data_IF_899302669164
#
_entry.id   IF_899302669164
#
_cell.length_a   1.000
_cell.length_b   1.000
_cell.length_c   1.000
_cell.angle_alpha   90.00
_cell.angle_beta   90.00
_cell.angle_gamma   90.00
#
_symmetry.space_group_name_H-M   'P 1'
#
loop_
_entity.id
_entity.type
_entity.pdbx_description
1 polymer ?
#
# COMPACT_ATOMS: atom_id res chain seq x y z
N UNK A 1 -15.25 -26.22 -7.08
CA UNK A 1 -13.66 -25.76 -7.43
C UNK A 1 -12.57 -26.27 -6.91
N UNK A 2 -12.75 -28.15 -6.89
CA UNK A 2 -11.56 -28.59 -6.24
C UNK A 2 -10.34 -29.04 -6.48
N UNK A 3 -9.95 -28.06 -7.61
CA UNK A 3 -8.67 -28.51 -8.47
C UNK A 3 -7.38 -28.14 -7.46
N UNK A 4 -6.36 -28.78 -7.23
CA UNK A 4 -4.70 -28.56 -6.18
C UNK A 4 -4.87 -26.85 -6.88
N UNK A 5 -4.61 -26.40 -7.85
CA UNK A 5 -4.39 -24.89 -8.60
C UNK A 5 -5.62 -24.29 -7.76
N UNK A 6 -7.12 -24.63 -7.65
CA UNK A 6 -8.33 -23.64 -7.28
C UNK A 6 -7.85 -23.64 -5.47
N UNK A 7 -7.56 -24.67 -4.48
CA UNK A 7 -6.85 -24.80 -3.43
C UNK A 7 -5.99 -23.91 -3.10
N UNK A 8 -4.85 -23.84 -3.66
CA UNK A 8 -4.10 -22.91 -3.18
C UNK A 8 -4.23 -21.46 -3.62
N UNK A 9 -4.99 -21.34 -4.91
CA UNK A 9 -5.65 -19.96 -4.89
C UNK A 9 -6.54 -19.05 -3.72
N UNK A 10 -7.19 -20.15 -3.13
CA UNK A 10 -7.75 -19.95 -2.07
C UNK A 10 -7.17 -19.60 -0.84
N UNK A 11 -6.26 -20.52 -0.67
CA UNK A 11 -5.59 -20.12 0.56
C UNK A 11 -4.63 -18.90 0.65
N UNK A 12 -4.41 -18.51 -0.53
CA UNK A 12 -3.53 -17.19 -1.11
C UNK A 12 -4.47 -15.94 -0.97
N UNK A 13 -5.39 -15.70 -1.04
CA UNK A 13 -6.50 -15.01 -1.38
C UNK A 13 -6.77 -14.81 0.22
N UNK A 14 -7.26 -15.89 0.76
CA UNK A 14 -7.52 -15.84 2.82
C UNK A 14 -6.66 -15.57 2.94
N UNK A 15 -5.05 -15.82 2.85
CA UNK A 15 -4.30 -15.34 3.50
C UNK A 15 -4.01 -13.52 3.35
N UNK A 16 -4.39 -13.16 2.09
CA UNK A 16 -4.09 -11.61 2.15
C UNK A 16 -5.04 -11.17 2.68
N UNK A 17 -6.40 -11.53 2.67
CA UNK A 17 -7.75 -10.66 3.08
C UNK A 17 -8.22 -10.79 4.27
N UNK A 18 -7.37 -11.56 5.44
CA UNK A 18 -7.94 -11.82 6.82
C UNK A 18 -6.93 -10.95 7.54
N UNK A 19 -5.99 -10.27 6.98
CA UNK A 19 -4.84 -9.40 8.20
C UNK A 19 -5.53 -8.11 7.35
N UNK A 20 -6.28 -7.80 6.12
CA UNK A 20 -7.11 -6.59 6.29
C UNK A 20 -8.53 -6.41 7.01
N UNK A 21 -9.26 -7.63 6.87
CA UNK A 21 -10.54 -7.81 8.01
C UNK A 21 -10.13 -7.64 9.25
N UNK A 22 -9.30 -7.75 9.37
CA UNK A 22 -8.67 -7.82 10.94
C UNK A 22 -8.23 -6.58 11.00
N UNK A 23 -8.05 -5.44 10.46
CA UNK A 23 -7.43 -4.29 10.93
C UNK A 23 -8.91 -3.46 10.75
N UNK A 24 -9.91 -3.71 9.44
CA UNK A 24 -10.79 -2.97 9.67
C UNK A 24 -11.89 -3.13 10.70
N UNK A 25 -11.49 -4.58 11.52
CA UNK A 25 -12.58 -4.89 12.53
C UNK A 25 -12.40 -4.47 13.49
N UNK A 26 -11.00 -4.48 13.89
CA UNK A 26 -10.31 -3.84 15.83
C UNK A 26 -9.58 -2.56 15.29
N UNK A 27 -8.86 -2.64 14.48
CA UNK A 27 -7.93 -1.05 14.49
C UNK A 27 -8.75 0.00 14.15
N UNK A 28 -9.93 0.04 12.80
CA UNK A 28 -10.89 0.90 12.45
C UNK A 28 -12.02 1.16 12.65
N UNK A 29 -12.22 0.16 14.17
CA UNK A 29 -13.31 -0.07 14.62
C UNK A 29 -14.92 -0.48 14.12
N UNK A 30 -14.65 -1.15 12.77
CA UNK A 30 -15.74 -1.58 12.11
C UNK A 30 -16.89 -2.33 13.11
N UNK A 31 -16.39 -3.44 13.85
CA UNK A 31 -16.62 -4.02 15.09
C UNK A 31 -17.71 -3.33 15.98
N UNK A 32 -17.55 -1.94 16.26
CA UNK A 32 -18.45 -1.07 16.67
C UNK A 32 -18.75 0.31 16.10
N UNK A 33 -18.94 -0.09 15.05
CA UNK A 33 -20.11 1.17 14.00
C UNK A 33 -21.70 1.32 14.76
N UNK A 34 -22.00 2.51 15.24
CA UNK A 34 -23.02 2.93 15.60
C UNK A 34 -23.70 3.45 14.33
N UNK A 35 -24.10 2.08 13.59
CA UNK A 35 -25.26 2.42 12.33
C UNK A 35 -26.28 1.47 12.31
N UNK A 36 -27.56 1.76 12.40
CA UNK A 36 -28.61 1.30 12.53
C UNK A 36 -29.03 0.45 11.14
N UNK A 37 -29.09 -1.30 11.33
CA UNK A 37 -29.50 -2.16 10.35
C UNK A 37 -28.53 -2.84 9.71
N UNK A 38 -28.71 -3.51 9.26
CA UNK A 38 -27.15 -4.59 8.41
C UNK A 38 -26.92 -3.87 7.51
N UNK A 39 -27.90 -3.27 6.63
CA UNK A 39 -27.78 -2.82 5.11
C UNK A 39 -27.10 -1.28 5.14
N UNK A 40 -26.94 -0.43 6.23
CA UNK A 40 -26.46 0.39 6.67
C UNK A 40 -24.84 0.03 7.00
N UNK A 41 -24.68 -0.62 8.04
CA UNK A 41 -23.63 -1.55 8.14
C UNK A 41 -22.71 -2.04 6.81
N UNK A 42 -23.83 -2.98 6.10
CA UNK A 42 -23.21 -3.20 5.05
C UNK A 42 -22.26 -2.57 4.30
N UNK A 43 -23.29 -0.79 3.66
CA UNK A 43 -22.73 0.31 3.14
C UNK A 43 -21.23 0.84 4.26
N UNK A 44 -20.96 1.00 5.04
CA UNK A 44 -19.85 1.43 5.83
C UNK A 44 -18.48 0.39 5.74
N UNK A 45 -19.00 -0.85 5.47
CA UNK A 45 -18.17 -1.72 5.41
C UNK A 45 -17.67 -1.40 4.38
N UNK A 46 -18.23 -1.98 3.09
CA UNK A 46 -17.90 -1.72 1.63
C UNK A 46 -17.22 -0.38 1.33
N UNK A 47 -16.89 1.18 1.77
CA UNK A 47 -16.79 2.33 1.86
C UNK A 47 -15.54 2.26 2.17
N UNK A 48 -15.38 1.41 4.01
CA UNK A 48 -14.36 1.54 4.88
C UNK A 48 -12.93 0.90 4.25
N UNK A 49 -13.72 -0.98 3.17
CA UNK A 49 -12.50 -1.45 2.70
C UNK A 49 -12.45 -1.18 1.48
N UNK A 50 -12.87 -0.07 0.61
CA UNK A 50 -12.55 0.49 -0.33
C UNK A 50 -11.53 1.70 -0.51
N UNK A 51 -11.98 2.73 0.61
CA UNK A 51 -11.18 3.68 1.49
C UNK A 51 -9.15 2.92 1.75
N UNK A 52 -9.80 1.54 2.33
CA UNK A 52 -8.40 0.64 2.66
C UNK A 52 -7.52 0.24 1.32
N UNK A 53 -8.25 -0.15 0.62
CA UNK A 53 -8.24 -0.81 -0.53
C UNK A 53 -7.21 0.63 -1.55
N UNK A 54 -7.66 1.90 -1.65
CA UNK A 54 -6.78 2.98 -1.84
C UNK A 54 -5.70 3.25 -1.27
N UNK A 55 -6.02 3.73 0.09
CA UNK A 55 -4.42 3.80 0.64
C UNK A 55 -3.39 3.21 0.63
N UNK A 56 -3.60 1.70 0.54
CA UNK A 56 -2.67 0.50 -0.12
C UNK A 56 -2.08 0.35 -1.35
N UNK A 57 -3.14 0.73 -2.55
CA UNK A 57 -2.50 0.80 -3.78
C UNK A 57 -1.88 2.28 -3.56
N UNK A 58 -1.92 3.38 -3.23
CA UNK A 58 -1.16 4.99 -3.04
C UNK A 58 0.02 4.88 -2.25
N UNK A 59 0.14 4.30 -1.40
CA UNK A 59 1.34 3.59 -0.84
C UNK A 59 2.15 2.46 -1.90
N UNK A 60 1.85 1.62 -2.23
CA UNK A 60 2.34 1.12 -3.25
C UNK A 60 2.93 1.55 -4.29
N UNK A 61 2.06 2.83 -5.05
CA UNK A 61 2.80 3.14 -5.93
C UNK A 61 3.62 4.19 -5.98
N UNK A 62 3.22 5.08 -4.58
CA UNK A 62 4.69 5.74 -4.59
C UNK A 62 5.93 4.75 -4.34
N UNK A 63 5.80 3.94 -3.61
CA UNK A 63 6.89 2.75 -3.25
C UNK A 63 7.52 2.21 -4.26
N UNK A 64 6.80 2.08 -5.47
CA UNK A 64 7.48 1.94 -7.39
C UNK A 64 7.81 2.71 -7.77
N UNK A 65 7.49 4.13 -7.69
CA UNK A 65 8.35 5.15 -7.76
C UNK A 65 9.75 5.66 -7.38
N UNK A 66 9.47 5.78 -6.07
CA UNK A 66 11.09 6.01 -5.76
C UNK A 66 12.32 4.91 -5.35
N UNK A 67 11.77 3.13 -5.72
CA UNK A 67 12.58 2.51 -6.47
C UNK A 67 12.84 2.47 -7.49
N UNK A 68 12.35 3.25 -8.21
CA UNK A 68 12.49 3.31 -9.90
C UNK A 68 14.10 3.12 -10.21
N UNK A 69 14.49 2.21 -11.08
CA UNK A 69 16.01 2.64 -11.39
C UNK A 69 16.38 3.96 -12.38
N UNK A 70 14.79 4.70 -12.82
CA UNK A 70 15.06 5.87 -13.71
C UNK A 70 15.64 7.04 -12.08
N UNK A 71 14.59 6.90 -10.74
CA UNK A 71 14.98 7.74 -10.20
C UNK A 71 16.11 7.40 -9.43
N UNK A 72 16.83 6.05 -9.09
CA UNK A 72 17.80 6.38 -8.80
C UNK A 72 18.91 7.04 -9.68
N UNK A 73 19.06 6.64 -10.72
CA UNK A 73 19.96 7.39 -11.53
C UNK A 73 20.12 8.94 -11.56
N UNK A 74 18.84 8.92 -11.58
CA UNK A 74 19.10 10.81 -11.51
C UNK A 74 19.20 11.16 -10.19
N UNK A 75 19.08 10.55 -8.74
CA UNK A 75 19.82 11.14 -8.01
C UNK A 75 21.13 10.68 -7.97
N UNK A 76 21.84 9.90 -8.44
CA UNK A 76 23.16 9.32 -8.27
C UNK A 76 23.64 10.74 -9.46
N UNK A 77 23.50 11.33 -10.28
CA UNK A 77 23.71 11.87 -11.32
C UNK A 77 23.63 13.49 -11.04
N UNK A 78 22.65 13.30 -10.02
CA UNK A 78 22.61 15.16 -9.51
C UNK A 78 23.63 15.09 -8.39
N UNK A 79 23.53 14.19 -7.26
CA UNK A 79 25.20 13.89 -6.44
C UNK A 79 26.29 14.24 -6.83
N UNK A 80 26.64 13.43 -8.00
CA UNK A 80 27.94 13.24 -8.53
C UNK A 80 27.96 15.05 -9.07
N UNK A 81 27.13 15.79 -9.26
CA UNK A 81 27.06 16.97 -10.20
C UNK A 81 27.52 18.01 -9.13
N UNK A 82 26.53 17.61 -8.00
CA UNK A 82 26.93 18.42 -6.67
C UNK A 82 28.30 17.99 -5.45
N UNK A 83 28.54 16.87 -5.61
CA UNK A 83 29.92 16.71 -5.23
C UNK A 83 31.26 17.17 -6.22
N UNK A 84 31.29 17.38 -7.63
CA UNK A 84 32.28 17.86 -8.47
C UNK A 84 32.18 19.54 -7.99
N UNK A 85 31.14 19.86 -8.21
CA UNK A 85 31.01 21.39 -8.31
C UNK A 85 31.42 21.57 -6.40
N UNK A 86 30.75 21.17 -5.32
CA UNK A 86 31.40 21.56 -4.39
C UNK A 86 33.30 21.26 -3.95
N UNK A 87 33.63 20.52 -4.62
CA UNK A 87 35.13 20.61 -4.54
C UNK A 87 35.65 21.31 -5.84
N UNK A 88 35.04 22.04 -6.47
CA UNK A 88 35.57 22.90 -7.36
C UNK A 88 35.63 24.02 -6.30
N UNK A 89 34.57 24.29 -5.77
CA UNK A 89 34.55 25.77 -5.11
C UNK A 89 35.27 25.24 -3.87
N UNK A 90 35.65 24.14 -3.61
CA UNK A 90 36.65 24.52 -2.11
C UNK A 90 38.30 24.20 -2.71
N UNK A 91 38.23 24.10 -4.07
CA UNK A 91 40.04 24.19 -4.29
C UNK A 91 40.10 25.27 -4.89
N UNK A 92 39.54 26.49 -4.40
CA UNK A 92 39.87 27.84 -4.84
C UNK A 92 39.55 28.16 -3.89
#
# INVERSE_FOLDING_TARGET
QLSRRGKRMKQVRQSTVEPVFGSLVHYYGLSKINVLGKASAHKVMLMAATCFNLKKYLKTFKRKLTNSAAVETVAHLISAFLKSSIAFTLKF
#
